data_IF_649190345679
#
_entry.id   IF_649190345679
#
_cell.length_a   1.000
_cell.length_b   1.000
_cell.length_c   1.000
_cell.angle_alpha   90.00
_cell.angle_beta   90.00
_cell.angle_gamma   90.00
#
_symmetry.space_group_name_H-M   'P 1'
#
loop_
_entity.id
_entity.type
_entity.pdbx_description
1 polymer ?
#
# COMPACT_ATOMS: atom_id res chain seq x y z
N UNK A 1 6.71 18.42 -18.04
CA UNK A 1 6.79 17.18 -17.90
C UNK A 1 5.53 16.07 -16.88
N UNK A 2 5.04 14.86 -17.37
CA UNK A 2 4.30 14.13 -16.32
C UNK A 2 5.57 13.62 -15.28
N UNK A 3 5.11 12.72 -14.63
CA UNK A 3 5.92 12.30 -13.15
C UNK A 3 5.87 10.66 -13.84
N UNK A 4 7.10 10.01 -13.35
CA UNK A 4 7.32 8.81 -12.92
C UNK A 4 6.56 8.13 -11.96
N UNK A 5 5.75 7.17 -11.80
CA UNK A 5 5.18 6.41 -10.62
C UNK A 5 6.34 4.97 -10.37
N UNK A 6 6.43 4.51 -9.16
CA UNK A 6 6.94 3.61 -8.83
C UNK A 6 5.72 2.86 -8.08
N UNK A 7 5.54 1.84 -8.55
CA UNK A 7 4.90 0.50 -7.77
C UNK A 7 5.41 -0.55 -7.22
N UNK A 8 5.21 -1.03 -5.92
CA UNK A 8 5.45 -2.22 -5.66
C UNK A 8 4.67 -3.18 -4.93
N UNK A 9 3.60 -4.45 -5.73
CA UNK A 9 2.92 -5.07 -4.96
C UNK A 9 1.79 -4.89 -5.89
N UNK A 10 1.84 -4.26 -7.45
CA UNK A 10 0.66 -4.27 -8.42
C UNK A 10 0.38 -5.86 -8.52
N UNK A 11 0.69 -7.23 -8.21
CA UNK A 11 -0.33 -8.28 -8.56
C UNK A 11 -1.08 -8.15 -7.42
N UNK A 12 -1.50 -7.33 -5.83
CA UNK A 12 -1.75 -7.52 -5.10
C UNK A 12 -3.45 -6.79 -5.09
N UNK A 13 -3.99 -7.35 -4.18
CA UNK A 13 -6.18 -6.58 -4.40
C UNK A 13 -5.72 -4.92 -4.43
N UNK A 14 -5.07 -4.19 -3.48
CA UNK A 14 -4.95 -2.72 -3.77
C UNK A 14 -4.34 -2.46 -4.83
N UNK A 15 -2.85 -3.22 -4.63
CA UNK A 15 -2.08 -2.51 -5.71
C UNK A 15 -2.56 -2.81 -7.61
N UNK A 16 -3.01 -3.72 -8.07
CA UNK A 16 -3.92 -3.57 -8.86
C UNK A 16 -4.89 -3.09 -9.43
N UNK A 17 -5.61 -2.80 -8.53
CA UNK A 17 -6.49 -1.68 -8.90
C UNK A 17 -5.72 0.02 -8.50
N UNK A 18 -4.87 -0.05 -8.10
CA UNK A 18 -4.08 1.01 -8.42
C UNK A 18 -2.76 1.34 -9.19
N UNK A 19 -2.42 0.20 -10.01
CA UNK A 19 -2.35 0.35 -11.43
C UNK A 19 -2.90 0.76 -12.56
N UNK A 20 -3.56 -0.06 -12.61
CA UNK A 20 -5.29 0.56 -13.27
C UNK A 20 -5.39 2.11 -13.48
N UNK A 21 -5.70 2.78 -11.90
CA UNK A 21 -5.58 4.39 -11.68
C UNK A 21 -4.49 4.86 -12.00
N UNK A 22 -2.88 4.55 -11.51
CA UNK A 22 -2.08 4.74 -12.35
C UNK A 22 -1.69 5.22 -14.39
N UNK A 23 -2.13 3.66 -14.71
CA UNK A 23 -1.92 3.88 -15.92
C UNK A 23 -3.27 4.48 -16.94
N UNK A 24 -4.23 4.95 -16.46
CA UNK A 24 -4.97 5.77 -16.91
C UNK A 24 -5.08 6.98 -16.29
N UNK A 25 -4.65 7.68 -15.15
CA UNK A 25 -3.99 9.15 -15.37
C UNK A 25 -3.40 9.36 -16.70
N UNK A 26 -3.44 10.95 -16.56
CA UNK A 26 -2.58 11.88 -17.19
C UNK A 26 -1.21 12.13 -16.31
N UNK A 27 -1.53 12.24 -15.01
CA UNK A 27 -0.72 13.05 -14.05
C UNK A 27 0.82 11.83 -14.59
N UNK A 28 1.20 10.81 -14.91
CA UNK A 28 1.92 9.85 -14.97
C UNK A 28 2.01 9.69 -16.31
N UNK A 29 3.41 9.59 -16.77
CA UNK A 29 3.80 9.44 -18.33
C UNK A 29 4.68 7.85 -18.19
N UNK A 30 5.16 7.33 -16.88
CA UNK A 30 5.44 6.42 -16.87
C UNK A 30 5.39 6.06 -15.54
N UNK A 31 5.21 4.28 -15.37
CA UNK A 31 5.00 3.78 -14.43
C UNK A 31 6.08 2.38 -14.23
N UNK A 32 6.51 2.61 -13.24
CA UNK A 32 7.28 1.57 -13.10
C UNK A 32 7.11 0.38 -12.00
N UNK A 33 6.31 -0.92 -12.43
CA UNK A 33 5.90 -1.68 -11.58
C UNK A 33 7.02 -2.52 -10.89
N UNK A 34 7.29 -2.77 -9.93
CA UNK A 34 8.19 -3.88 -9.03
C UNK A 34 7.53 -5.66 -8.86
N UNK A 35 7.85 -6.13 -9.53
CA UNK A 35 7.17 -7.42 -9.67
C UNK A 35 7.97 -8.55 -9.50
N UNK A 36 7.47 -9.65 -8.88
CA UNK A 36 8.32 -10.91 -8.93
C UNK A 36 7.88 -11.99 -9.87
N UNK A 37 6.78 -11.76 -10.75
CA UNK A 37 6.68 -12.41 -11.86
C UNK A 37 6.10 -11.18 -12.71
N UNK A 38 6.13 -11.03 -14.30
CA UNK A 38 5.09 -10.97 -14.86
C UNK A 38 4.09 -10.28 -14.80
N UNK A 39 3.14 -9.13 -15.33
CA UNK A 39 1.73 -8.96 -15.09
C UNK A 39 1.17 -9.32 -16.25
N UNK A 40 -0.27 -9.47 -16.60
CA UNK A 40 -1.10 -10.12 -17.43
C UNK A 40 -1.92 -8.77 -17.91
N UNK A 41 -0.53 -7.54 -17.60
CA UNK A 41 -1.40 -5.89 -18.12
C UNK A 41 -0.31 -5.68 -18.94
N UNK A 42 -0.78 -5.30 -20.30
CA UNK A 42 0.19 -4.71 -21.46
C UNK A 42 -0.54 -3.18 -21.46
N UNK A 43 0.52 -1.71 -21.30
CA UNK A 43 0.25 -0.36 -22.04
C UNK A 43 1.92 0.13 -21.62
N UNK A 44 1.59 1.39 -22.60
CA UNK A 44 2.72 1.77 -23.25
C UNK A 44 3.54 2.66 -21.89
N UNK A 45 2.46 3.17 -21.24
CA UNK A 45 3.48 3.58 -20.59
C UNK A 45 3.65 2.87 -18.59
N UNK A 46 3.40 1.92 -18.95
CA UNK A 46 4.17 0.34 -18.08
C UNK A 46 5.32 -0.30 -18.69
N UNK A 47 6.49 0.06 -17.47
CA UNK A 47 7.69 -0.80 -17.09
C UNK A 47 7.37 -1.75 -16.56
N UNK A 48 7.53 -2.97 -16.57
CA UNK A 48 7.58 -3.84 -15.85
C UNK A 48 9.43 -4.53 -15.53
N UNK A 49 9.94 -4.17 -13.78
CA UNK A 49 11.05 -4.88 -13.23
C UNK A 49 10.56 -5.98 -12.70
N UNK A 50 11.13 -6.96 -13.09
CA UNK A 50 11.11 -8.39 -12.21
C UNK A 50 12.35 -7.97 -11.24
N UNK A 51 12.15 -8.39 -10.17
CA UNK A 51 13.43 -8.20 -9.14
C UNK A 51 13.17 -9.00 -7.91
N UNK A 52 13.75 -9.63 -7.23
CA UNK A 52 14.35 -10.13 -5.89
C UNK A 52 13.80 -8.66 -5.09
N UNK A 53 13.16 -8.82 -4.24
CA UNK A 53 12.95 -7.59 -3.10
C UNK A 53 14.28 -7.95 -1.90
N UNK A 54 14.59 -9.04 -1.97
CA UNK A 54 16.20 -9.15 -1.37
C UNK A 54 16.99 -8.36 -1.61
N UNK A 55 17.25 -8.46 -3.04
CA UNK A 55 18.12 -7.74 -3.90
C UNK A 55 17.37 -6.40 -4.47
N UNK A 56 17.95 -5.20 -3.45
CA UNK A 56 17.59 -3.92 -4.89
C UNK A 56 18.17 -3.22 -5.49
N UNK A 57 19.61 -3.97 -5.66
CA UNK A 57 20.95 -3.53 -6.57
C UNK A 57 19.97 -3.06 -8.01
N UNK A 58 19.61 -4.16 -8.29
CA UNK A 58 18.55 -3.84 -9.73
C UNK A 58 17.81 -2.59 -10.01
N UNK A 59 17.80 -1.86 -9.59
CA UNK A 59 17.15 -0.59 -9.13
C UNK A 59 18.16 0.40 -9.47
N UNK A 60 19.31 0.35 -8.86
CA UNK A 60 20.18 1.12 -9.16
C UNK A 60 20.48 1.75 -10.35
N UNK A 61 20.62 3.17 -10.83
CA UNK A 61 20.11 3.51 -12.40
C UNK A 61 18.83 3.74 -12.97
N UNK A 62 17.99 3.56 -12.04
CA UNK A 62 17.15 4.39 -12.73
C UNK A 62 16.66 5.68 -12.73
N UNK A 63 15.83 5.93 -13.61
CA UNK A 63 15.57 7.00 -13.55
C UNK A 63 14.67 8.28 -12.73
N UNK A 64 14.61 8.94 -12.33
CA UNK A 64 14.09 10.01 -11.33
C UNK A 64 12.57 9.57 -10.93
N UNK A 65 12.53 8.66 -10.15
CA UNK A 65 10.94 8.53 -9.40
C UNK A 65 10.73 9.85 -8.89
N UNK A 66 9.33 10.09 -9.00
CA UNK A 66 8.82 11.29 -8.47
C UNK A 66 8.00 10.86 -7.22
N UNK A 67 7.35 9.76 -7.51
CA UNK A 67 6.24 9.34 -6.41
C UNK A 67 6.19 7.60 -6.01
N UNK A 68 5.87 7.27 -5.11
CA UNK A 68 6.33 5.78 -4.46
C UNK A 68 5.58 5.38 -3.95
N UNK A 69 4.49 4.14 -4.75
CA UNK A 69 3.70 3.31 -3.99
C UNK A 69 3.88 1.83 -3.07
N UNK A 70 3.83 1.64 -2.03
CA UNK A 70 3.70 0.24 -1.40
C UNK A 70 2.99 -0.13 -1.01
N UNK A 71 2.65 -1.57 -2.09
CA UNK A 71 0.97 -1.94 -1.97
C UNK A 71 1.77 -3.34 -0.87
N UNK A 72 3.11 -3.69 -0.71
CA UNK A 72 3.69 -5.00 -0.37
C UNK A 72 2.68 -5.19 0.79
N UNK A 73 2.62 -6.59 1.10
CA UNK A 73 1.66 -7.16 1.97
C UNK A 73 1.12 -8.61 1.92
N UNK A 74 1.60 -9.42 3.06
CA UNK A 74 1.45 -10.45 3.27
C UNK A 74 0.32 -11.25 4.02
N UNK A 75 -0.27 -12.04 4.57
CA UNK A 75 -0.34 -12.86 5.71
C UNK A 75 0.52 -14.29 5.91
N UNK A 76 0.14 -14.00 7.48
CA UNK A 76 0.79 -15.62 8.09
C UNK A 76 0.48 -16.36 7.63
N UNK A 77 -0.77 -16.97 7.17
CA UNK A 77 -1.11 -18.08 5.98
C UNK A 77 -0.14 -18.27 4.76
N UNK A 78 0.15 -17.28 4.40
CA UNK A 78 0.92 -17.27 2.95
C UNK A 78 2.75 -17.32 3.44
N UNK A 79 3.30 -16.40 4.78
CA UNK A 79 4.13 -16.41 4.68
C UNK A 79 4.83 -17.47 5.72
N UNK A 80 4.11 -17.91 5.88
CA UNK A 80 4.23 -19.19 6.91
C UNK A 80 4.93 -19.41 7.96
N UNK A 81 5.46 -18.08 8.31
CA UNK A 81 5.87 -18.08 9.80
C UNK A 81 6.52 -16.10 9.87
N UNK A 82 6.79 -15.93 10.72
CA UNK A 82 6.99 -14.55 11.50
C UNK A 82 7.85 -13.64 10.85
N UNK A 83 8.76 -14.51 10.69
CA UNK A 83 9.94 -13.77 10.40
C UNK A 83 9.61 -13.62 8.63
N UNK A 84 9.23 -14.34 7.62
CA UNK A 84 8.87 -14.14 6.50
C UNK A 84 7.95 -12.52 6.58
N UNK A 85 6.55 -12.95 7.41
CA UNK A 85 5.89 -11.82 7.23
C UNK A 85 6.68 -10.13 7.64
N UNK A 86 7.47 -10.48 8.66
CA UNK A 86 8.26 -9.20 9.03
C UNK A 86 9.19 -8.85 7.73
N UNK A 87 9.67 -9.80 6.86
CA UNK A 87 10.28 -9.21 5.62
C UNK A 87 9.80 -8.54 4.55
N UNK A 88 8.67 -9.45 4.71
CA UNK A 88 7.69 -8.91 3.19
C UNK A 88 6.65 -7.80 3.61
N UNK A 89 6.85 -7.37 5.21
CA UNK A 89 5.65 -6.46 5.63
C UNK A 89 6.21 -4.99 6.52
N UNK A 90 7.35 -5.33 6.88
CA UNK A 90 8.29 -4.16 7.28
C UNK A 90 9.90 -3.88 6.43
N UNK A 91 10.51 -5.18 6.44
CA UNK A 91 11.87 -4.91 5.49
C UNK A 91 11.78 -4.41 4.28
N UNK A 92 11.14 -5.41 3.21
CA UNK A 92 10.44 -4.47 1.92
C UNK A 92 10.61 -3.59 2.27
N UNK A 93 9.33 -3.02 2.31
CA UNK A 93 8.77 -1.48 2.06
C UNK A 93 10.05 -0.68 2.77
N UNK A 94 10.70 -0.50 3.80
CA UNK A 94 11.29 0.13 4.17
C UNK A 94 12.94 0.44 3.35
N UNK A 95 13.26 -1.02 3.23
CA UNK A 95 14.46 -1.14 2.04
C UNK A 95 14.50 0.06 0.37
N UNK A 96 12.99 -0.62 0.11
CA UNK A 96 12.29 0.53 -0.85
C UNK A 96 12.09 1.79 -0.83
N UNK A 97 11.71 2.07 0.12
CA UNK A 97 12.13 3.80 0.47
C UNK A 97 13.30 4.23 0.88
N UNK A 98 14.05 3.61 1.42
CA UNK A 98 15.87 4.21 1.80
C UNK A 98 16.07 3.88 0.16
N UNK A 99 15.96 3.23 -0.58
CA UNK A 99 16.13 3.51 -2.29
C UNK A 99 15.67 4.49 -3.01
N UNK A 100 14.28 4.50 -2.87
CA UNK A 100 13.80 5.69 -3.53
C UNK A 100 13.92 6.60 -2.87
N UNK A 101 14.32 6.97 -1.84
CA UNK A 101 14.62 8.29 -1.34
C UNK A 101 15.97 8.65 -1.96
N UNK A 102 17.43 7.93 -1.84
CA UNK A 102 18.29 8.10 -2.75
C UNK A 102 18.28 8.19 -4.75
N UNK A 103 17.24 7.54 -5.07
CA UNK A 103 16.71 8.03 -5.99
C UNK A 103 16.01 9.77 -6.69
N UNK A 104 16.03 9.93 -5.31
CA UNK A 104 15.42 11.43 -5.19
C UNK A 104 13.77 11.81 -5.72
N UNK A 105 13.05 10.46 -5.00
CA UNK A 105 12.32 10.34 -4.74
C UNK A 105 11.17 11.27 -3.37
N UNK A 106 10.23 12.29 -3.63
CA UNK A 106 9.56 12.98 -2.83
C UNK A 106 8.69 12.65 -1.95
N UNK A 107 7.68 11.74 -2.75
CA UNK A 107 6.45 10.93 -2.02
C UNK A 107 6.75 9.76 -2.13
N UNK A 108 6.56 9.25 -0.38
CA UNK A 108 6.06 7.75 -0.08
C UNK A 108 4.74 7.49 0.15
N UNK A 109 4.03 6.32 -0.15
CA UNK A 109 3.24 5.78 0.16
C UNK A 109 2.63 4.46 0.45
N UNK A 110 2.03 3.82 1.59
CA UNK A 110 2.67 2.82 2.39
C UNK A 110 1.19 2.30 2.60
N UNK A 111 0.60 1.06 2.23
CA UNK A 111 -0.42 0.45 3.33
C UNK A 111 0.02 0.12 4.33
N UNK A 112 -0.38 0.36 5.68
CA UNK A 112 -0.37 0.23 6.92
C UNK A 112 -1.58 -0.50 7.25
N UNK A 113 -2.15 -0.72 8.80
CA UNK A 113 -3.67 -1.10 9.20
C UNK A 113 -4.12 -0.24 10.13
N UNK A 114 -5.22 -0.52 10.44
CA UNK A 114 -6.00 0.28 11.49
C UNK A 114 -5.16 -0.04 12.94
N UNK A 115 -4.95 -0.94 13.12
CA UNK A 115 -4.50 -1.13 14.52
C UNK A 115 -2.53 -0.80 14.32
N UNK A 116 -2.01 -0.95 13.64
CA UNK A 116 -0.87 -0.45 13.74
C UNK A 116 0.01 0.67 15.09
N UNK A 117 0.57 -0.08 15.61
CA UNK A 117 1.13 0.11 17.23
C UNK A 117 2.51 -0.57 17.27
N UNK A 118 3.43 -0.16 17.26
CA UNK A 118 4.58 -0.49 17.90
C UNK A 118 4.83 -0.54 19.42
N UNK A 119 3.47 -0.79 20.36
CA UNK A 119 3.84 -0.91 21.54
C UNK A 119 2.65 -2.24 21.77
N UNK A 120 2.00 -2.75 20.73
CA UNK A 120 0.82 -3.52 20.77
C UNK A 120 1.49 -4.87 20.71
N UNK A 121 0.58 -5.76 21.89
CA UNK A 121 0.35 -7.31 21.78
C UNK A 121 0.43 -7.94 21.11
N UNK A 122 -0.60 -7.40 19.76
CA UNK A 122 -0.66 -7.95 18.91
C UNK A 122 0.51 -8.10 17.71
N UNK A 123 1.08 -9.21 17.50
CA UNK A 123 2.14 -9.61 16.45
C UNK A 123 1.95 -8.53 15.00
N UNK A 124 0.87 -8.81 14.20
CA UNK A 124 0.66 -8.00 13.30
C UNK A 124 0.99 -6.43 13.15
N UNK A 125 -0.18 -6.03 14.53
CA UNK A 125 -0.30 -4.35 14.77
C UNK A 125 1.18 -3.96 15.05
N UNK A 126 1.75 -4.78 16.12
CA UNK A 126 3.38 -4.61 16.32
C UNK A 126 4.18 -4.28 15.21
N UNK A 127 4.11 -5.30 14.58
CA UNK A 127 5.15 -4.77 12.62
C UNK A 127 4.81 -3.97 12.20
N UNK A 128 3.36 -3.41 11.85
CA UNK A 128 2.89 -2.68 11.41
C UNK A 128 3.56 -0.97 12.02
N UNK A 129 3.24 -1.37 13.15
CA UNK A 129 3.37 0.19 14.31
C UNK A 129 5.27 0.45 13.63
N UNK A 130 5.73 -0.79 13.89
CA UNK A 130 7.46 -0.74 13.89
C UNK A 130 7.77 -0.39 12.30
N UNK A 131 7.12 -0.78 11.17
CA UNK A 131 7.24 -0.20 10.09
C UNK A 131 7.21 1.24 9.45
N UNK A 132 5.75 1.69 10.35
CA UNK A 132 5.89 3.15 10.37
C UNK A 132 6.77 4.45 11.02
N UNK A 133 6.93 3.83 12.31
CA UNK A 133 8.18 4.45 12.79
C UNK A 133 9.37 4.64 12.03
N UNK A 134 9.73 3.72 11.44
CA UNK A 134 11.05 3.48 10.56
C UNK A 134 11.27 4.64 9.29
N UNK A 135 10.01 4.36 8.39
CA UNK A 135 9.39 5.20 7.44
C UNK A 135 8.79 6.88 7.54
N UNK A 136 8.79 7.11 8.93
CA UNK A 136 8.86 8.21 9.65
C UNK A 136 9.67 8.96 9.03
N UNK A 137 11.29 8.24 9.93
CA UNK A 137 12.49 8.67 9.71
C UNK A 137 13.46 9.04 8.53
N UNK A 138 12.92 8.25 7.87
CA UNK A 138 13.74 8.65 6.23
C UNK A 138 13.71 9.92 5.81
N UNK A 139 12.57 10.60 6.17
CA UNK A 139 12.35 12.12 5.84
C UNK A 139 11.83 12.10 3.99
N UNK A 140 11.08 11.49 3.74
CA UNK A 140 10.13 12.32 2.94
C UNK A 140 9.70 13.14 2.94
N UNK A 141 9.33 14.17 1.36
CA UNK A 141 8.59 15.32 1.60
C UNK A 141 7.24 15.26 1.41
N UNK A 142 6.89 13.88 1.17
CA UNK A 142 5.06 13.38 1.74
C UNK A 142 5.87 12.29 2.05
N UNK A 143 4.86 11.70 3.26
CA UNK A 143 4.92 10.49 3.85
C UNK A 143 3.14 10.07 3.92
N UNK A 144 2.53 9.12 2.85
CA UNK A 144 1.26 8.77 3.48
C UNK A 144 1.04 7.61 3.67
N UNK A 145 0.57 7.16 5.30
CA UNK A 145 0.10 5.94 5.86
C UNK A 145 -1.07 5.66 5.19
N UNK A 146 -1.28 5.10 4.62
CA UNK A 146 -2.98 4.24 4.79
C UNK A 146 -3.53 3.14 5.61
N UNK A 147 -3.87 3.31 6.81
CA UNK A 147 -4.45 2.26 7.56
C UNK A 147 -6.11 2.10 7.19
N UNK A 148 -6.18 0.82 6.14
CA UNK A 148 -7.35 0.47 6.07
C UNK A 148 -8.29 -0.94 7.19
N UNK A 149 -9.31 -0.62 6.95
CA UNK A 149 -10.28 -1.77 7.89
C UNK A 149 -9.87 -3.02 7.24
N UNK A 150 -10.81 -3.39 7.09
CA UNK A 150 -10.63 -5.11 6.61
C UNK A 150 -11.02 -4.56 4.85
N UNK A 151 -10.02 -5.47 4.97
CA UNK A 151 -10.05 -5.41 2.64
C UNK A 151 -10.93 -6.15 2.42
N UNK A 152 -12.03 -5.51 1.44
CA UNK A 152 -13.29 -6.63 0.56
C UNK A 152 -12.81 -6.53 -0.71
N UNK A 153 -12.61 -7.56 -1.68
CA UNK A 153 -12.38 -7.56 -2.96
C UNK A 153 -12.36 -9.33 -3.80
N UNK A 154 -12.63 -9.59 -4.91
CA UNK A 154 -13.06 -10.55 -5.66
C UNK A 154 -11.88 -11.40 -5.96
N UNK A 155 -10.73 -11.28 -5.17
CA UNK A 155 -9.60 -12.55 -5.33
C UNK A 155 -10.05 -13.31 -3.93
N UNK A 156 -10.02 -14.65 -4.13
CA UNK A 156 -10.23 -15.90 -3.66
C UNK A 156 -9.46 -16.13 -2.13
N UNK A 157 -8.94 -14.60 -1.55
CA UNK A 157 -8.08 -14.53 -0.53
C UNK A 157 -8.87 -13.19 0.38
N UNK A 158 -9.99 -13.39 1.26
CA UNK A 158 -10.45 -12.59 2.36
C UNK A 158 -8.56 -12.33 2.88
N UNK A 159 -8.34 -11.03 3.32
CA UNK A 159 -6.76 -10.27 4.02
C UNK A 159 -7.71 -10.44 5.52
N UNK A 160 -7.35 -11.31 6.03
CA UNK A 160 -7.83 -11.71 7.83
C UNK A 160 -8.74 -11.89 8.49
N UNK A 161 -9.21 -12.65 9.25
CA UNK A 161 -10.33 -13.20 9.56
C UNK A 161 -10.60 -14.33 9.68
N UNK A 162 -10.19 -15.76 10.26
CA UNK A 162 -10.52 -17.15 9.69
C UNK A 162 -11.93 -16.93 9.66
N UNK A 163 -12.78 -17.35 8.94
CA UNK A 163 -14.23 -18.65 9.02
C UNK A 163 -14.94 -17.46 9.95
N UNK A 164 -15.19 -16.83 10.89
CA UNK A 164 -16.55 -16.04 11.60
C UNK A 164 -16.74 -15.10 10.95
N UNK A 165 -16.03 -14.49 10.33
CA UNK A 165 -16.01 -12.99 9.81
C UNK A 165 -17.57 -13.19 8.65
N UNK A 166 -17.31 -14.03 7.87
CA UNK A 166 -18.12 -13.88 6.11
C UNK A 166 -19.84 -13.92 6.57
N UNK A 167 -20.06 -14.85 7.62
CA UNK A 167 -21.58 -14.64 7.05
C UNK A 167 -22.42 -13.31 8.35
N UNK A 168 -21.63 -12.70 8.98
CA UNK A 168 -22.26 -11.68 10.18
C UNK A 168 -22.00 -10.68 10.39
N UNK A 169 -20.93 -10.28 8.84
CA UNK A 169 -20.24 -8.77 9.12
C UNK A 169 -20.75 -7.97 8.05
N UNK A 170 -22.18 -8.60 7.05
CA UNK A 170 -22.53 -7.15 6.10
C UNK A 170 -23.73 -6.67 6.86
N UNK A 171 -24.24 -7.66 7.50
CA UNK A 171 -24.91 -6.75 8.86
C UNK A 171 -24.70 -6.64 9.65
N UNK A 172 -23.52 -6.31 10.07
CA UNK A 172 -22.98 -5.31 11.37
C UNK A 172 -22.60 -3.93 10.97
N UNK A 173 -21.97 -4.35 9.48
CA UNK A 173 -21.61 -2.81 8.79
C UNK A 173 -22.54 -1.98 8.82
N UNK A 174 -24.02 -2.19 8.23
CA UNK A 174 -25.19 -1.52 8.04
C UNK A 174 -25.58 -1.18 9.32
N UNK A 175 -25.23 -1.57 10.65
CA UNK A 175 -25.57 -1.40 12.35
C UNK A 175 -24.38 -0.17 12.87
N UNK A 176 -23.19 -0.44 12.53
CA UNK A 176 -21.78 0.57 12.69
C UNK A 176 -22.03 2.18 12.18
N UNK A 177 -22.59 2.77 13.32
CA UNK A 177 -22.86 4.32 13.24
C UNK A 177 -22.05 5.37 13.86
N UNK A 178 -21.74 6.13 13.45
CA UNK A 178 -21.09 7.34 14.49
C UNK A 178 -19.21 6.74 14.32
N UNK A 179 -19.15 6.56 15.67
CA UNK A 179 -17.36 6.67 15.78
C UNK A 179 -17.02 4.81 15.14
N UNK A 180 -17.63 3.84 15.06
CA UNK A 180 -17.28 2.87 14.36
C UNK A 180 -16.94 3.20 12.99
N UNK A 181 -17.84 3.78 12.43
CA UNK A 181 -17.44 4.02 10.42
C UNK A 181 -16.14 3.63 10.16
N UNK A 182 -15.42 3.77 11.00
CA UNK A 182 -13.69 3.73 10.76
C UNK A 182 -13.21 2.18 10.79
N UNK A 183 -14.10 0.94 11.43
CA UNK A 183 -14.38 -0.46 11.08
C UNK A 183 -15.16 -0.74 9.55
N UNK A 184 -15.86 -0.21 9.35
CA UNK A 184 -16.44 -0.72 7.98
C UNK A 184 -15.18 -1.35 6.98
N UNK A 185 -16.41 -2.38 6.14
CA UNK A 185 -14.98 -2.84 5.14
C UNK A 185 -15.11 -1.95 4.25
N UNK A 186 -13.55 -2.07 4.02
CA UNK A 186 -13.28 -1.15 2.47
C UNK A 186 -12.86 -1.97 1.34
N UNK A 187 -13.39 -1.54 0.10
CA UNK A 187 -12.52 -2.02 -1.11
C UNK A 187 -11.48 -1.68 -1.82
N UNK A 188 -10.41 -2.82 -2.16
CA UNK A 188 -9.56 -2.21 -2.68
C UNK A 188 -9.00 -1.21 -3.73
N UNK A 189 -10.06 -1.07 -4.29
CA UNK A 189 -10.26 -0.18 -5.35
C UNK A 189 -10.55 1.44 -4.85
N UNK A 190 -10.94 1.38 -3.08
CA UNK A 190 -11.17 2.68 -2.67
C UNK A 190 -10.09 2.97 -2.46
N UNK A 191 -9.04 2.10 -1.82
CA UNK A 191 -7.75 2.25 -1.09
C UNK A 191 -6.95 2.48 -2.26
N UNK A 192 -6.63 2.27 -3.30
CA UNK A 192 -6.05 2.66 -4.64
C UNK A 192 -6.69 3.54 -4.96
N UNK A 193 -8.01 3.95 -4.96
CA UNK A 193 -7.69 5.80 -5.41
C UNK A 193 -7.93 6.74 -4.85
N UNK A 194 -7.66 6.94 -3.28
CA UNK A 194 -7.43 7.50 -2.23
C UNK A 194 -5.91 7.62 -2.09
N UNK A 195 -5.09 6.19 -2.11
CA UNK A 195 -3.39 6.71 -2.62
C UNK A 195 -3.92 7.40 -3.62
N UNK A 196 -3.71 7.50 -4.72
CA UNK A 196 -3.73 8.28 -5.83
C UNK A 196 -3.94 9.63 -5.68
N UNK A 197 -5.29 9.95 -5.33
CA UNK A 197 -5.56 11.20 -5.06
C UNK A 197 -4.87 11.97 -4.21
N UNK A 198 -4.65 11.37 -3.07
CA UNK A 198 -3.71 12.20 -2.01
C UNK A 198 -2.58 12.38 -2.69
N UNK A 199 -1.70 11.29 -3.93
CA UNK A 199 -0.62 11.43 -4.06
C UNK A 199 -0.36 13.55 -5.04
N UNK A 200 -1.74 13.46 -5.79
CA UNK A 200 -2.06 14.57 -6.50
C UNK A 200 -2.45 16.11 -5.45
N UNK A 201 -2.34 15.80 -4.06
CA UNK A 201 -3.08 16.55 -3.19
C UNK A 201 -1.97 17.94 -3.02
N UNK A 202 -0.57 17.74 -3.03
CA UNK A 202 0.43 18.61 -2.63
C UNK A 202 0.42 18.57 -1.56
N UNK A 203 0.03 17.94 -0.62
CA UNK A 203 -0.11 17.55 1.37
C UNK A 203 1.30 17.25 1.13
N UNK A 204 2.07 18.40 2.19
CA UNK A 204 3.79 17.86 2.82
C UNK A 204 3.23 17.39 4.16
N UNK A 205 4.37 16.29 4.63
CA UNK A 205 5.07 16.13 6.00
C UNK A 205 4.59 14.86 5.94
N UNK A 206 4.12 14.17 7.19
CA UNK A 206 3.52 12.61 7.38
C UNK A 206 1.97 12.95 8.05
N UNK A 207 1.55 12.25 6.90
CA UNK A 207 0.20 11.85 6.63
C UNK A 207 -0.60 10.60 7.31
N UNK A 208 -1.37 10.44 7.91
CA UNK A 208 -1.91 9.41 8.17
C UNK A 208 -3.77 8.84 8.16
N UNK A 209 -4.09 8.12 7.15
CA UNK A 209 -5.36 8.20 6.84
C UNK A 209 -6.05 6.73 6.88
N UNK A 210 -7.14 7.52 8.21
CA UNK A 210 -7.58 5.91 8.65
C UNK A 210 -8.99 5.87 7.79
N UNK A 211 -9.67 4.57 7.95
CA UNK A 211 -10.77 4.05 6.87
C UNK A 211 -11.65 4.74 6.33
N UNK A 212 -11.99 5.53 7.33
CA UNK A 212 -13.64 6.22 6.80
C UNK A 212 -12.61 7.78 6.10
N UNK A 213 -11.26 8.29 6.50
CA UNK A 213 -10.86 9.16 5.57
C UNK A 213 -10.43 8.78 4.02
N UNK A 214 -10.54 6.94 3.88
CA UNK A 214 -9.63 7.09 3.07
C UNK A 214 -10.82 6.75 1.97
N UNK A 215 -12.18 6.13 2.79
CA UNK A 215 -13.60 5.41 2.25
C UNK A 215 -13.79 7.10 1.24
N UNK A 216 -14.16 8.05 2.16
CA UNK A 216 -14.63 9.89 2.42
C UNK A 216 -13.51 10.16 0.76
N UNK A 217 -12.45 9.85 0.71
CA UNK A 217 -11.32 10.38 -0.37
C UNK A 217 -11.71 9.85 -1.56
N UNK A 218 -12.32 8.59 -1.67
CA UNK A 218 -12.80 7.53 -3.09
C UNK A 218 -13.53 8.26 -3.34
N UNK A 219 -14.69 9.01 -2.53
CA UNK A 219 -15.78 9.25 -3.38
C UNK A 219 -16.93 8.52 -3.23
N UNK A 220 -17.02 7.47 -2.12
CA UNK A 220 -17.89 6.49 -1.86
C UNK A 220 -18.68 6.55 -0.73
#
# INVERSE_FOLDING_TARGET
MGKTALIAGASGLVGGELLKVLLSGSQYQHVIALVRRPLEVQHTKLEERIIDFEDLEELEGLQTIDDVFCCLGTTIKKAKTQEVMTRIDVDYPISLANLAKSLGAKQYFVISSMGADAKSNIYYSRIKGLMEIALKGIGFQTLGIFRPSLLLGNRKEFRFGEAAATVMMPVLSMMMVGPLKKYRAIYGSEVARAMYMVAQSGQIGVNIYLSDEIKKMAGS
#
